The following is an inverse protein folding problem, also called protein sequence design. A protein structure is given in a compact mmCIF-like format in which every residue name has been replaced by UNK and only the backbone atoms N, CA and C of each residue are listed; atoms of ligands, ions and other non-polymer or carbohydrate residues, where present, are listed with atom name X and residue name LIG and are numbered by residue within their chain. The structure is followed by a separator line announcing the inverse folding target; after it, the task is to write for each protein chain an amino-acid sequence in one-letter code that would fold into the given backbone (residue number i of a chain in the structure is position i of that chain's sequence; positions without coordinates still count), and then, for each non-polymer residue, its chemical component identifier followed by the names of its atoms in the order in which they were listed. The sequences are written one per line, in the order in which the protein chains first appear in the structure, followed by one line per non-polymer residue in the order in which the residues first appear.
data_IF_167618393751
#
_entry.id   IF_167618393751
#
_cell.length_a   1.000
_cell.length_b   1.000
_cell.length_c   1.000
_cell.angle_alpha   90.00
_cell.angle_beta   90.00
_cell.angle_gamma   90.00
#
_symmetry.space_group_name_H-M   'P 1'
#
loop_
_entity.id
_entity.type
_entity.pdbx_description
1 polymer ?
#
# COMPACT_ATOMS: atom_id res chain seq x y z
N UNK A 1 4.30 21.27 14.60
CA UNK A 1 5.20 20.20 14.10
C UNK A 1 4.27 19.31 13.31
N UNK A 2 4.35 19.11 12.58
CA UNK A 2 3.10 17.66 11.71
C UNK A 2 4.07 16.12 11.19
N UNK A 3 3.51 15.10 12.15
CA UNK A 3 4.45 13.77 11.58
C UNK A 3 3.60 13.17 10.70
N UNK A 4 4.45 12.57 9.47
CA UNK A 4 4.32 11.86 8.40
C UNK A 4 4.37 10.71 8.70
N UNK A 5 3.43 9.46 8.38
CA UNK A 5 3.89 7.79 8.28
C UNK A 5 3.74 7.04 7.16
N UNK A 6 5.39 6.49 6.39
CA UNK A 6 4.94 5.53 5.58
C UNK A 6 5.33 4.35 5.58
N UNK A 7 4.15 3.36 5.01
CA UNK A 7 3.97 1.88 5.19
C UNK A 7 4.36 1.73 4.02
N UNK A 8 5.15 0.00 4.36
CA UNK A 8 5.90 -0.62 3.01
C UNK A 8 4.55 -1.37 2.51
N UNK A 9 4.87 -2.16 1.47
CA UNK A 9 4.03 -3.38 0.87
C UNK A 9 4.61 -3.83 1.41
N UNK A 10 3.63 -5.16 1.66
CA UNK A 10 4.55 -6.45 2.38
C UNK A 10 3.18 -7.96 2.27
N UNK A 11 2.35 -7.64 1.45
CA UNK A 11 1.04 -8.56 2.12
C UNK A 11 0.74 -8.83 3.57
N UNK A 12 0.59 -9.63 3.77
CA UNK A 12 -0.12 -10.34 5.10
C UNK A 12 0.70 -9.41 6.19
N UNK A 13 2.64 -9.21 5.92
CA UNK A 13 3.63 -8.33 7.11
C UNK A 13 2.91 -7.19 7.12
N UNK A 14 2.10 -6.43 6.25
CA UNK A 14 1.59 -5.48 6.47
C UNK A 14 0.58 -5.19 8.12
N UNK A 15 0.02 -6.30 8.62
CA UNK A 15 -0.56 -5.99 9.63
C UNK A 15 -0.13 -5.44 10.63
N UNK A 16 1.68 -5.64 10.83
CA UNK A 16 2.71 -5.21 11.78
C UNK A 16 2.14 -3.45 11.69
N UNK A 17 2.00 -3.06 10.21
CA UNK A 17 1.51 -1.34 10.45
C UNK A 17 0.94 -0.87 11.22
N UNK A 18 -0.35 -2.05 11.52
CA UNK A 18 -1.54 -1.53 11.84
C UNK A 18 -1.34 -1.72 13.59
N UNK A 19 -0.37 -2.70 14.36
CA UNK A 19 0.14 -2.92 15.34
C UNK A 19 1.29 -1.35 15.73
N UNK A 20 2.12 -1.01 14.94
CA UNK A 20 2.61 0.32 15.23
C UNK A 20 1.95 1.65 15.45
N UNK A 21 1.28 1.46 14.45
CA UNK A 21 -0.17 2.88 14.12
C UNK A 21 -0.70 2.53 15.92
N UNK A 22 -1.19 1.29 16.05
CA UNK A 22 -1.63 1.17 17.57
C UNK A 22 -0.73 2.02 19.03
N UNK A 23 0.41 1.35 18.67
CA UNK A 23 1.41 1.73 19.86
C UNK A 23 2.18 3.56 19.68
N UNK A 24 1.89 3.63 18.61
CA UNK A 24 2.59 5.23 18.49
C UNK A 24 1.01 6.30 19.24
N UNK A 25 -0.26 5.59 18.94
CA UNK A 25 -1.47 6.41 18.94
C UNK A 25 -1.32 6.49 20.82
N UNK A 26 -0.94 5.07 21.38
CA UNK A 26 -1.09 4.96 22.84
C UNK A 26 -0.01 5.67 23.68
N UNK A 27 0.83 6.23 22.73
CA UNK A 27 2.00 7.26 23.41
C UNK A 27 1.71 8.70 22.85
N UNK A 28 0.80 8.87 22.78
CA UNK A 28 0.46 10.78 22.05
C UNK A 28 1.04 10.84 21.14
N UNK A 29 1.83 9.72 20.16
CA UNK A 29 2.40 10.37 18.45
C UNK A 29 1.31 10.43 17.84
N UNK A 30 0.88 11.38 17.49
CA UNK A 30 -0.21 11.74 16.40
C UNK A 30 0.32 11.51 14.94
N UNK A 31 -0.14 10.88 14.27
CA UNK A 31 -0.17 10.70 12.64
C UNK A 31 -1.12 12.24 11.59
N UNK A 32 -0.45 12.74 11.08
CA UNK A 32 -0.66 14.01 10.76
C UNK A 32 -0.92 13.86 9.26
N UNK A 33 -0.50 13.05 8.54
CA UNK A 33 -0.17 12.55 6.82
C UNK A 33 0.20 10.78 6.78
N UNK A 34 -0.50 10.36 6.03
CA UNK A 34 0.25 8.94 5.29
C UNK A 34 0.28 8.53 4.41
N UNK A 35 1.35 7.81 3.90
CA UNK A 35 1.43 6.79 2.63
C UNK A 35 1.36 5.92 2.35
N UNK A 36 1.30 4.96 2.11
CA UNK A 36 1.33 3.79 2.24
C UNK A 36 1.33 2.93 0.39
N UNK A 37 2.08 1.77 0.46
CA UNK A 37 1.98 1.39 -0.97
C UNK A 37 1.59 -0.25 -0.57
N UNK A 38 0.96 -1.44 -1.61
CA UNK A 38 -0.03 -2.26 -1.36
C UNK A 38 -0.68 -2.17 -0.29
N UNK A 39 -0.63 -3.50 0.26
CA UNK A 39 -1.34 -3.30 1.88
C UNK A 39 -1.14 -2.57 2.35
N UNK A 40 0.27 -1.65 2.84
CA UNK A 40 0.66 -0.54 3.39
C UNK A 40 -0.54 1.02 3.00
N UNK A 41 -1.33 0.90 1.21
CA UNK A 41 -2.18 1.44 1.03
C UNK A 41 -3.45 1.06 1.75
N UNK A 42 -3.95 0.10 1.98
CA UNK A 42 -5.15 -0.45 2.09
C UNK A 42 -5.23 -0.26 3.89
N UNK A 43 -4.11 0.00 4.55
CA UNK A 43 -4.51 0.38 6.37
C UNK A 43 -4.24 1.97 5.87
N UNK A 44 -3.39 2.61 5.47
CA UNK A 44 -3.05 4.21 5.20
C UNK A 44 -5.10 4.41 4.86
N UNK A 45 -5.47 3.80 3.83
CA UNK A 45 -6.68 4.42 3.44
C UNK A 45 -8.01 4.29 4.82
N UNK A 46 -7.56 3.39 5.03
CA UNK A 46 -8.49 2.78 6.77
C UNK A 46 -8.36 4.20 7.56
N UNK A 47 -6.74 4.36 7.81
CA UNK A 47 -6.63 5.08 8.79
C UNK A 47 -7.16 6.45 8.63
N UNK A 48 -6.57 6.78 7.40
CA UNK A 48 -7.45 8.28 6.56
C UNK A 48 -8.99 8.72 6.53
N UNK A 49 -9.54 7.29 6.59
CA UNK A 49 -11.38 7.52 6.70
C UNK A 49 -11.56 7.66 8.93
N UNK A 50 -10.77 7.27 9.17
CA UNK A 50 -10.87 7.77 10.92
C UNK A 50 -11.26 6.30 11.37
N UNK A 51 -10.94 5.30 10.35
CA UNK A 51 -11.04 3.96 11.40
C UNK A 51 -9.85 3.57 12.60
N UNK A 52 -10.54 3.15 13.74
CA UNK A 52 -9.13 2.68 14.87
C UNK A 52 -8.77 1.62 14.52
N UNK A 53 -7.82 1.59 15.01
CA UNK A 53 -6.54 0.45 14.65
C UNK A 53 -6.79 -1.03 15.21
N UNK A 54 -8.14 -1.19 15.72
CA UNK A 54 -8.55 -2.51 16.57
C UNK A 54 -9.58 -2.80 15.20
N UNK A 55 -10.21 -1.90 14.68
CA UNK A 55 -11.62 -1.91 13.76
C UNK A 55 -10.62 -2.45 12.33
N UNK A 56 -9.61 -1.70 12.34
CA UNK A 56 -8.49 -1.88 10.83
C UNK A 56 -7.87 -3.65 10.90
N UNK A 57 -7.84 -3.89 12.34
CA UNK A 57 -7.10 -4.98 12.49
C UNK A 57 -8.01 -6.23 12.10
N UNK A 58 -9.66 -5.90 12.57
CA UNK A 58 -10.66 -6.67 12.56
C UNK A 58 -10.84 -6.91 10.56
N UNK A 59 -10.96 -5.96 10.21
CA UNK A 59 -11.35 -5.49 8.53
C UNK A 59 -10.21 -6.30 7.98
N UNK A 60 -9.11 -5.85 8.31
CA UNK A 60 -7.86 -6.69 7.57
C UNK A 60 -8.21 -8.28 7.05
N UNK A 61 -7.89 -8.67 9.13
CA UNK A 61 -8.17 -10.33 9.18
C UNK A 61 -9.65 -10.70 8.22
N UNK A 62 -10.02 -9.75 7.88
CA UNK A 62 -11.57 -10.38 7.16
C UNK A 62 -11.25 -10.62 5.63
N UNK A 63 -10.91 -9.08 5.35
CA UNK A 63 -10.43 -9.00 3.53
C UNK A 63 -9.47 -10.50 3.26
N UNK A 64 -8.26 -10.23 3.67
CA UNK A 64 -7.07 -11.70 3.59
C UNK A 64 -8.08 -13.27 3.14
N UNK A 65 -9.03 -13.33 4.66
CA UNK A 65 -9.87 -14.75 4.82
C UNK A 65 -10.72 -14.65 3.12
N UNK A 66 -11.42 -12.89 2.94
CA UNK A 66 -12.32 -13.45 1.61
C UNK A 66 -11.56 -13.26 0.20
N UNK A 67 -10.01 -12.79 0.57
CA UNK A 67 -9.08 -13.16 -1.20
C UNK A 67 -9.12 -14.33 -1.24
N UNK A 68 -8.63 -14.74 0.35
CA UNK A 68 -7.77 -16.84 -0.24
C UNK A 68 -9.41 -17.33 -0.20
N UNK A 69 -10.76 -17.57 0.06
CA UNK A 69 -11.93 -17.84 -0.60
C UNK A 69 -12.35 -17.81 -1.69
N UNK A 70 -11.64 -16.64 -2.48
CA UNK A 70 -12.36 -16.47 -3.66
C UNK A 70 -11.39 -17.59 -4.26
N UNK A 71 -10.30 -18.14 -4.64
CA UNK A 71 -9.44 -19.57 -5.18
C UNK A 71 -8.57 -20.20 -4.20
N UNK A 72 -8.95 -21.11 -3.29
CA UNK A 72 -8.49 -21.73 -2.18
C UNK A 72 -7.23 -22.19 -2.76
N UNK A 73 -7.28 -22.58 -4.19
CA UNK A 73 -6.37 -23.88 -4.77
C UNK A 73 -5.53 -22.58 -5.52
N UNK A 74 -5.96 -21.88 -5.62
CA UNK A 74 -4.23 -20.87 -6.35
C UNK A 74 -3.18 -20.38 -5.23
N UNK A 75 -3.49 -20.31 -3.76
CA UNK A 75 -2.53 -20.45 -3.13
C UNK A 75 -1.93 -21.55 -2.47
N UNK A 76 -2.49 -22.75 -2.72
CA UNK A 76 -1.86 -23.79 -2.00
C UNK A 76 -1.26 -24.95 -3.16
N UNK A 77 -1.38 -24.41 -4.31
CA UNK A 77 -0.69 -25.71 -5.53
C UNK A 77 0.10 -24.98 -6.39
N UNK A 78 0.53 -24.04 -6.24
CA UNK A 78 1.37 -23.14 -7.73
C UNK A 78 0.39 -24.13 -8.72
N UNK A 79 -0.18 -23.22 -9.23
CA UNK A 79 -0.48 -22.92 -10.84
C UNK A 79 -0.65 -24.75 -12.18
N UNK A 80 -1.75 -25.21 -12.07
CA UNK A 80 -2.50 -26.34 -12.04
C UNK A 80 -3.28 -25.96 -13.39
N UNK A 81 -3.45 -25.06 -13.93
CA UNK A 81 -4.79 -24.25 -15.35
C UNK A 81 -3.81 -23.70 -16.33
N UNK A 82 -3.70 -24.53 -17.13
CA UNK A 82 -3.27 -24.12 -18.50
C UNK A 82 -4.15 -22.82 -18.90
N UNK A 83 -5.08 -22.41 -18.73
CA UNK A 83 -6.05 -21.22 -19.12
C UNK A 83 -5.22 -19.81 -17.91
N UNK A 84 -4.52 -20.03 -16.84
CA UNK A 84 -3.92 -19.38 -16.44
C UNK A 84 -2.07 -18.18 -16.21
N UNK A 85 -2.04 -19.20 -17.18
CA UNK A 85 -0.58 -19.12 -17.93
C UNK A 85 -0.55 -18.02 -18.98
N UNK A 86 -1.71 -17.76 -19.65
CA UNK A 86 -1.84 -16.75 -20.80
C UNK A 86 -2.71 -15.45 -19.90
N UNK A 87 -2.78 -15.54 -18.88
CA UNK A 87 -3.99 -14.57 -18.22
C UNK A 87 -2.82 -13.94 -18.26
N UNK A 88 -3.43 -12.39 -17.38
CA UNK A 88 -3.15 -10.93 -17.00
C UNK A 88 -2.57 -11.07 -15.42
N UNK A 89 -3.59 -11.92 -14.91
CA UNK A 89 -3.40 -12.28 -13.46
C UNK A 89 -4.49 -13.73 -13.08
N UNK A 90 -4.04 -13.91 -11.86
CA UNK A 90 -4.86 -15.35 -11.23
C UNK A 90 -6.24 -14.44 -10.41
N UNK A 91 -5.91 -13.44 -9.62
CA UNK A 91 -7.01 -12.60 -9.07
C UNK A 91 -7.37 -11.36 -9.57
N UNK A 92 -8.83 -11.26 -9.94
CA UNK A 92 -9.35 -10.08 -10.38
C UNK A 92 -8.49 -8.85 -9.35
N UNK A 93 -8.99 -9.28 -8.17
CA UNK A 93 -8.64 -7.69 -6.85
C UNK A 93 -9.99 -7.01 -6.54
N UNK A 94 -11.05 -7.40 -7.61
CA UNK A 94 -12.11 -6.40 -7.52
C UNK A 94 -12.73 -6.86 -5.93
N UNK A 95 -12.45 -7.37 -5.05
CA UNK A 95 -12.77 -7.98 -3.96
C UNK A 95 -11.95 -6.48 -2.92
N UNK A 96 -10.85 -6.81 -3.09
CA UNK A 96 -9.96 -5.13 -2.52
C UNK A 96 -10.74 -4.02 -2.46
N UNK A 97 -11.19 -3.80 -4.02
CA UNK A 97 -11.86 -2.33 -4.10
C UNK A 97 -13.47 -2.36 -3.57
N UNK A 98 -13.83 -3.58 -3.79
CA UNK A 98 -15.27 -3.24 -2.96
C UNK A 98 -15.40 -3.42 -1.10
N UNK A 99 -14.56 -4.08 -0.71
CA UNK A 99 -13.85 -4.34 0.57
C UNK A 99 -13.73 -2.90 1.35
N UNK A 100 -12.74 -2.18 0.15
CA UNK A 100 -12.60 -0.65 0.87
C UNK A 100 -13.82 0.15 0.03
N UNK A 101 -14.38 0.30 -0.96
CA UNK A 101 -15.65 1.21 -0.83
C UNK A 101 -16.76 0.79 0.27
N UNK A 102 -16.78 -0.13 0.81
CA UNK A 102 -18.04 -0.34 1.27
C UNK A 102 -17.78 -0.04 2.79
N UNK A 103 -16.12 0.04 3.02
CA UNK A 103 -15.64 0.85 4.48
C UNK A 103 -16.25 2.18 3.91
N UNK A 104 -15.80 3.01 3.04
CA UNK A 104 -15.62 4.28 2.46
C UNK A 104 -17.13 4.54 2.86
N UNK A 105 -18.08 3.94 2.39
CA UNK A 105 -19.47 4.23 2.22
C UNK A 105 -19.88 4.44 3.92
N UNK A 106 -19.43 3.66 4.69
CA UNK A 106 -19.63 3.75 5.95
C UNK A 106 -19.51 4.71 6.85
N UNK A 107 -18.03 5.32 6.08
CA UNK A 107 -17.50 6.46 6.58
C UNK A 107 -18.04 7.85 5.54
N UNK A 108 -19.27 7.70 5.08
CA UNK A 108 -19.73 8.76 4.27
C UNK A 108 -18.87 9.06 3.52
N UNK A 109 -18.07 8.67 2.50
CA UNK A 109 -16.67 9.24 1.74
C UNK A 109 -16.60 8.10 0.75
N UNK A 110 -16.01 8.87 -0.45
CA UNK A 110 -15.94 7.79 -1.59
C UNK A 110 -14.53 8.40 -2.72
N UNK A 111 -13.81 9.64 -2.95
CA UNK A 111 -13.08 9.87 -3.06
C UNK A 111 -11.67 10.19 -2.14
N UNK A 112 -10.48 9.99 -2.49
CA UNK A 112 -9.37 10.75 -1.58
C UNK A 112 -9.39 12.41 -0.99
N UNK A 113 -10.17 13.14 -2.28
CA UNK A 113 -10.31 14.53 -1.76
C UNK A 113 -11.32 14.35 -0.48
N UNK A 114 -12.23 13.25 -0.29
CA UNK A 114 -13.08 13.82 0.63
C UNK A 114 -12.62 13.54 2.34
N UNK A 115 -11.07 12.84 1.98
CA UNK A 115 -10.90 12.51 3.33
C UNK A 115 -9.68 13.78 3.57
N UNK A 116 -9.91 14.35 5.12
CA UNK A 116 -9.54 15.40 6.08
C UNK A 116 -7.71 14.76 5.85
N UNK A 117 -7.26 13.86 6.40
CA UNK A 117 -6.12 13.33 6.16
C UNK A 117 -5.23 13.07 4.58
N UNK A 118 -4.19 14.09 4.69
CA UNK A 118 -3.30 14.01 3.73
C UNK A 118 -2.73 12.45 3.66
N UNK A 119 -2.92 11.79 2.52
CA UNK A 119 -2.96 10.66 1.58
C UNK A 119 -2.23 10.53 0.78
N UNK A 120 -1.32 9.50 0.47
CA UNK A 120 -0.60 9.04 -0.78
C UNK A 120 -0.38 8.06 -0.68
N UNK A 121 -0.84 7.43 -2.29
CA UNK A 121 -0.86 5.73 -2.98
C UNK A 121 -0.15 5.88 -3.78
N UNK A 122 1.09 5.37 -4.20
CA UNK A 122 1.89 5.03 -5.38
C UNK A 122 1.37 3.77 -5.81
N UNK A 123 1.82 3.55 -7.33
CA UNK A 123 0.81 2.92 -8.56
C UNK A 123 1.90 3.25 -9.62
N UNK A 124 1.88 1.95 -10.16
CA UNK A 124 2.62 2.00 -11.71
C UNK A 124 1.84 1.77 -13.04
N UNK A 125 1.70 2.90 -14.36
CA UNK A 125 1.36 2.21 -14.96
C UNK A 125 2.43 1.51 -16.30
N UNK A 126 2.01 0.61 -16.47
CA UNK A 126 2.90 -0.73 -17.34
C UNK A 126 2.73 -0.31 -18.37
N UNK A 127 2.07 0.43 -18.97
CA UNK A 127 1.97 1.13 -20.53
C UNK A 127 2.84 1.64 -20.65
N UNK A 128 3.45 3.13 -19.91
CA UNK A 128 4.59 3.93 -20.03
C UNK A 128 5.45 3.47 -18.77
N UNK A 129 5.39 2.93 -18.21
CA UNK A 129 6.70 2.38 -17.00
C UNK A 129 6.98 3.42 -16.47
N UNK A 130 5.76 4.51 -15.89
CA UNK A 130 5.77 5.59 -14.89
C UNK A 130 5.35 5.27 -13.58
N UNK A 131 5.85 6.23 -12.65
CA UNK A 131 5.18 5.77 -11.28
C UNK A 131 4.40 6.86 -11.31
N UNK A 132 2.80 6.65 -10.91
CA UNK A 132 1.69 7.67 -10.50
C UNK A 132 1.09 7.44 -8.79
N UNK A 133 1.02 8.48 -8.40
CA UNK A 133 0.37 8.56 -6.95
C UNK A 133 -1.44 9.19 -6.92
N UNK A 134 -2.49 8.39 -6.25
CA UNK A 134 -3.31 9.00 -6.12
C UNK A 134 -3.14 9.63 -4.76
N UNK A 135 -3.40 11.03 -5.06
CA UNK A 135 -3.30 11.67 -3.38
C UNK A 135 -4.62 12.55 -3.25
N UNK A 136 -4.67 13.29 -2.01
CA UNK A 136 -6.06 14.26 -2.21
C UNK A 136 -4.85 15.58 -1.42
N UNK A 137 -3.85 16.02 -2.04
CA UNK A 137 -2.72 16.82 -2.11
C UNK A 137 -3.34 17.91 -3.18
N UNK A 138 -3.42 18.90 -2.67
CA UNK A 138 -3.82 20.13 -3.45
C UNK A 138 -2.64 20.04 -4.69
N UNK A 139 -2.60 20.10 -5.71
CA UNK A 139 -1.39 20.93 -6.92
C UNK A 139 -1.41 21.75 -8.02
N UNK A 140 -1.12 22.78 -7.66
CA UNK A 140 -1.40 24.10 -8.41
C UNK A 140 -1.43 23.82 -10.03
N UNK A 141 -1.14 22.89 -10.21
CA UNK A 141 -0.73 22.26 -11.89
C UNK A 141 -1.51 21.49 -12.80
N UNK A 142 -2.87 20.92 -12.05
CA UNK A 142 -3.53 20.29 -12.68
C UNK A 142 -3.97 19.84 -14.00
N UNK A 143 -3.98 19.44 -15.05
CA UNK A 143 -5.02 19.15 -16.08
C UNK A 143 -5.84 18.13 -15.96
N UNK A 144 -7.60 18.89 -16.65
CA UNK A 144 -8.24 17.99 -16.81
C UNK A 144 -8.42 16.76 -17.99
N UNK A 145 -7.93 15.67 -18.07
CA UNK A 145 -7.79 14.70 -19.12
C UNK A 145 -9.72 13.94 -18.93
N UNK A 146 -10.12 14.42 -20.31
CA UNK A 146 -11.41 13.30 -21.03
C UNK A 146 -10.67 12.19 -20.64
N UNK A 147 -11.67 11.15 -19.61
CA UNK A 147 -11.81 9.62 -20.18
C UNK A 147 -12.22 9.06 -21.49
N UNK A 148 -11.38 8.16 -21.92
CA UNK A 148 -11.45 7.41 -23.31
C UNK A 148 -12.89 7.03 -23.37
N UNK A 149 -12.94 6.20 -22.41
CA UNK A 149 -14.47 5.39 -22.16
C UNK A 149 -15.14 5.79 -20.94
N UNK A 150 -14.64 6.95 -21.60
CA UNK A 150 -16.33 7.65 -19.73
C UNK A 150 -17.27 8.13 -20.75
N UNK A 151 -18.27 8.32 -19.21
CA UNK A 151 -19.43 9.54 -20.53
C UNK A 151 -19.40 10.76 -20.55
N UNK A 152 -19.77 11.27 -21.41
CA UNK A 152 -19.51 12.57 -21.87
C UNK A 152 -19.44 13.60 -20.37
N UNK A 153 -18.32 14.55 -20.49
CA UNK A 153 -17.96 15.37 -19.23
C UNK A 153 -17.35 14.45 -17.66
N UNK A 154 -17.20 13.46 -18.11
CA UNK A 154 -15.77 12.50 -17.21
C UNK A 154 -14.91 12.91 -17.50
N UNK A 155 -13.52 13.33 -16.27
CA UNK A 155 -12.17 13.73 -16.63
C UNK A 155 -11.65 13.10 -15.54
N UNK A 156 -10.50 13.11 -15.62
CA UNK A 156 -9.25 12.43 -15.14
C UNK A 156 -8.40 14.28 -14.06
N UNK A 157 -8.40 13.74 -13.72
CA UNK A 157 -7.28 15.36 -12.62
C UNK A 157 -6.00 14.85 -12.76
N UNK A 158 -5.11 15.18 -13.19
CA UNK A 158 -3.58 14.80 -13.35
C UNK A 158 -2.69 16.05 -13.41
N UNK A 159 -1.67 16.03 -12.22
CA UNK A 159 -0.53 16.49 -12.56
C UNK A 159 0.61 15.69 -12.92
N UNK A 160 1.91 16.31 -13.39
CA UNK A 160 3.15 16.14 -13.09
C UNK A 160 4.44 16.66 -12.14
N UNK A 161 4.98 16.37 -11.86
CA UNK A 161 5.68 17.04 -10.93
C UNK A 161 7.36 16.10 -10.85
N UNK A 162 8.12 16.83 -12.06
CA UNK A 162 9.06 15.66 -12.36
C UNK A 162 8.62 14.59 -13.15
N UNK A 163 9.38 12.98 -12.20
CA UNK A 163 9.11 11.87 -12.85
C UNK A 163 7.83 11.21 -12.72
N UNK A 164 7.02 11.64 -11.70
CA UNK A 164 5.66 11.31 -11.46
C UNK A 164 4.84 11.65 -11.48
N UNK A 165 3.96 11.22 -11.84
CA UNK A 165 2.01 11.62 -11.92
C UNK A 165 1.54 11.30 -10.87
N UNK A 166 0.54 12.60 -11.27
CA UNK A 166 -0.62 12.64 -9.39
C UNK A 166 -1.86 12.57 -10.26
N UNK A 167 -2.66 11.70 -9.38
CA UNK A 167 -4.35 11.78 -9.83
C UNK A 167 -4.96 11.93 -8.55
N UNK A 168 -5.80 13.11 -8.29
CA UNK A 168 -6.47 13.53 -7.40
C UNK A 168 -7.28 13.74 -6.85
N UNK A 169 -8.45 12.81 -8.31
CA UNK A 169 -10.07 12.45 -8.32
C UNK A 169 -10.00 11.16 -8.09
N UNK A 170 -9.01 10.10 -7.77
CA UNK A 170 -9.17 8.31 -7.66
C UNK A 170 -10.54 8.29 -6.53
N UNK A 171 -11.07 7.68 -6.79
CA UNK A 171 -12.05 6.68 -5.42
C UNK A 171 -11.35 6.23 -4.49
N UNK A 172 -11.38 5.95 -3.18
CA UNK A 172 -10.72 5.35 -2.40
C UNK A 172 -10.13 3.67 -2.79
N UNK A 173 -11.49 2.76 -2.95
CA UNK A 173 -11.14 1.40 -3.58
C UNK A 173 -10.64 1.28 -4.56
N UNK A 174 -10.83 1.95 -5.74
CA UNK A 174 -9.72 2.18 -7.07
C UNK A 174 -8.63 2.40 -6.65
N UNK A 175 -7.60 3.32 -5.98
CA UNK A 175 -6.80 3.99 -5.90
C UNK A 175 -5.69 2.73 -4.68
N UNK A 176 -6.69 2.16 -3.93
CA UNK A 176 -5.80 0.74 -3.04
C UNK A 176 -6.08 -0.28 -4.25
N UNK A 177 -6.74 -0.38 -5.03
CA UNK A 177 -6.77 -1.88 -5.80
C UNK A 177 -6.13 -1.54 -6.94
N UNK A 178 -5.57 -0.35 -7.02
CA UNK A 178 -4.41 -0.60 -8.16
C UNK A 178 -3.35 -0.61 -7.61
N UNK A 179 -3.08 -0.12 -6.38
CA UNK A 179 -1.47 0.09 -5.56
C UNK A 179 -1.47 -1.84 -4.71
N UNK A 180 -2.24 -2.33 -4.78
CA UNK A 180 -2.60 -3.87 -4.41
C UNK A 180 -2.57 -4.76 -5.57
N UNK A 181 -2.16 -4.21 -6.89
CA UNK A 181 -2.04 -5.32 -8.21
C UNK A 181 -0.75 -5.61 -8.12
N UNK A 182 -0.70 -6.42 -7.62
CA UNK A 182 1.21 -7.31 -7.14
C UNK A 182 0.84 -7.97 -8.25
N UNK A 183 2.33 -8.14 -9.31
CA UNK A 183 2.28 -8.37 -10.65
C UNK A 183 2.55 -10.34 -10.49
N UNK A 184 1.81 -10.86 -11.41
CA UNK A 184 1.58 -12.48 -11.20
C UNK A 184 0.52 -12.66 -10.18
N UNK A 185 0.06 -12.02 -9.52
CA UNK A 185 -0.80 -12.61 -8.28
C UNK A 185 -2.22 -12.33 -8.54
N UNK A 186 -2.64 -10.76 -8.57
CA UNK A 186 -4.03 -9.75 -9.33
C UNK A 186 -3.64 -9.22 -10.27
N UNK A 187 -4.79 -9.13 -11.23
CA UNK A 187 -4.64 -8.89 -12.51
C UNK A 187 -4.52 -7.22 -12.27
N UNK A 188 -3.64 -6.90 -13.38
CA UNK A 188 -3.71 -5.26 -13.46
C UNK A 188 -4.94 -4.42 -13.45
N UNK A 189 -4.95 -3.23 -12.79
CA UNK A 189 -5.89 -2.26 -12.32
C UNK A 189 -6.42 -1.75 -13.88
N UNK A 190 -7.59 -1.83 -14.71
CA UNK A 190 -7.73 -1.11 -15.96
C UNK A 190 -8.17 -0.11 -15.56
N UNK A 191 -7.50 1.33 -15.48
CA UNK A 191 -8.67 2.18 -15.57
C UNK A 191 -8.45 3.55 -16.82
N UNK A 192 -9.77 3.98 -17.60
CA UNK A 192 -9.37 4.78 -18.76
C UNK A 192 -8.06 3.79 -20.10
N UNK A 193 -7.47 4.43 -20.07
CA UNK A 193 -5.89 4.09 -21.01
C UNK A 193 -5.09 3.54 -20.23
N UNK A 194 -5.20 3.75 -18.91
CA UNK A 194 -4.04 3.71 -17.86
C UNK A 194 -4.21 1.92 -17.80
N UNK A 195 -2.67 1.23 -17.50
CA UNK A 195 -3.07 -0.08 -16.63
C UNK A 195 -1.96 -0.19 -15.70
N UNK A 196 -2.76 -0.21 -14.24
CA UNK A 196 -1.72 0.43 -13.06
C UNK A 196 -1.99 -1.38 -12.34
N UNK A 197 -0.17 -1.63 -12.12
CA UNK A 197 0.48 -2.64 -10.96
C UNK A 197 0.60 -1.71 -9.55
N UNK A 198 0.37 -2.97 -8.72
CA UNK A 198 1.55 -2.51 -7.69
C UNK A 198 2.72 -1.22 -7.46
N UNK A 199 2.23 -0.61 -6.51
CA UNK A 199 3.28 0.77 -6.42
C UNK A 199 4.90 0.68 -5.99
N UNK A 200 5.02 -1.14 -5.67
CA UNK A 200 6.03 -1.66 -4.77
C UNK A 200 7.20 -1.75 -6.13
N UNK A 201 6.80 -1.80 -7.34
CA UNK A 201 7.82 -1.99 -8.56
C UNK A 201 8.60 -0.69 -8.74
N UNK A 202 7.90 0.31 -8.17
CA UNK A 202 8.64 1.73 -8.36
C UNK A 202 9.07 2.30 -7.16
N UNK A 203 7.82 2.24 -5.98
CA UNK A 203 7.93 2.86 -4.91
C UNK A 203 6.97 2.37 -3.86
N UNK A 204 7.76 1.39 -3.04
CA UNK A 204 7.33 0.06 -2.28
C UNK A 204 7.45 0.98 -0.79
N UNK A 205 8.02 1.98 -0.55
CA UNK A 205 8.27 2.79 0.93
C UNK A 205 8.26 4.08 0.15
N UNK A 206 6.55 4.82 0.25
CA UNK A 206 6.49 6.14 -0.25
C UNK A 206 6.76 7.46 0.78
N UNK A 207 7.89 7.64 1.05
CA UNK A 207 9.00 8.46 2.01
C UNK A 207 8.84 10.01 1.18
N UNK A 208 9.24 9.73 0.06
CA UNK A 208 9.46 11.57 -0.50
C UNK A 208 7.94 11.59 -0.83
N UNK A 209 6.77 10.77 -0.69
CA UNK A 209 5.36 11.53 -0.96
C UNK A 209 5.18 12.66 0.38
N UNK A 210 5.51 12.24 1.34
CA UNK A 210 4.89 12.75 2.51
C UNK A 210 6.09 13.54 2.87
N UNK A 211 6.67 14.46 1.92
CA UNK A 211 7.49 15.63 2.34
C UNK A 211 6.27 16.61 1.58
N UNK A 212 5.73 15.91 0.16
CA UNK A 212 5.02 16.66 -0.79
C UNK A 212 3.44 16.57 0.28
N UNK A 213 3.11 15.88 1.28
CA UNK A 213 1.78 16.41 2.02
C UNK A 213 2.02 17.27 2.82
N UNK A 214 3.82 17.43 3.30
CA UNK A 214 3.61 18.90 4.28
C UNK A 214 4.14 18.78 4.98
N UNK A 215 4.54 17.84 5.85
CA UNK A 215 5.17 16.94 7.22
C UNK A 215 6.37 17.69 7.49
N UNK A 216 6.99 18.04 8.57
CA UNK A 216 7.97 18.00 8.81
C UNK A 216 8.58 17.18 9.48
N UNK A 217 8.24 15.62 10.28
CA UNK A 217 8.95 14.80 10.64
C UNK A 217 8.33 13.33 9.98
N UNK A 218 9.32 12.39 9.30
CA UNK A 218 8.86 11.06 8.33
C UNK A 218 9.20 10.00 9.73
N UNK A 219 8.14 8.68 9.55
CA UNK A 219 8.94 7.89 10.10
C UNK A 219 8.42 7.46 9.04
N UNK A 220 8.78 6.04 8.66
CA UNK A 220 9.20 4.62 8.16
C UNK A 220 9.34 3.67 8.69
N UNK A 221 7.88 2.78 8.45
CA UNK A 221 8.02 1.52 8.60
C UNK A 221 8.01 0.01 7.37
N UNK A 222 8.76 -0.44 8.09
CA UNK A 222 9.29 -1.40 6.59
C UNK A 222 10.01 -2.53 7.45
N UNK A 223 10.47 -3.53 6.63
CA UNK A 223 10.60 -4.91 6.87
C UNK A 223 12.45 -5.45 6.15
N UNK A 224 12.51 -5.89 6.90
CA UNK A 224 14.39 -6.84 6.26
C UNK A 224 13.72 -7.54 5.50
N UNK A 225 15.20 -7.43 4.41
CA UNK A 225 14.81 -7.89 3.43
C UNK A 225 14.36 -9.73 3.57
N UNK A 226 13.62 -10.40 2.58
CA UNK A 226 13.66 -11.89 2.70
C UNK A 226 14.85 -12.02 2.84
N UNK A 227 14.93 -13.48 4.21
CA UNK A 227 16.31 -14.23 4.17
C UNK A 227 16.14 -15.15 2.80
N UNK A 228 17.12 -15.64 2.65
CA UNK A 228 17.41 -16.73 1.75
C UNK A 228 16.78 -17.47 1.55
N UNK A 229 15.50 -17.33 0.26
CA UNK A 229 14.63 -18.31 -0.31
C UNK A 229 14.85 -19.33 -0.93
N UNK A 230 15.05 -20.37 -1.18
CA UNK A 230 15.50 -21.32 -2.75
C UNK A 230 14.12 -21.48 -3.35
N UNK A 231 14.15 -20.95 -4.58
CA UNK A 231 12.96 -20.83 -5.09
C UNK A 231 12.81 -22.34 -6.10
N UNK A 232 12.25 -22.77 -6.14
CA UNK A 232 11.67 -24.30 -6.50
C UNK A 232 11.24 -24.48 -7.64
N UNK A 233 10.57 -23.34 -8.31
CA UNK A 233 9.93 -23.30 -9.94
C UNK A 233 10.25 -21.94 -10.30
N UNK A 234 9.79 -21.39 -11.60
CA UNK A 234 9.90 -20.58 -12.39
C UNK A 234 8.90 -19.30 -11.53
N UNK A 235 7.84 -19.39 -11.03
CA UNK A 235 6.74 -18.46 -10.24
C UNK A 235 7.74 -18.06 -9.22
N UNK A 236 8.24 -19.11 -8.60
CA UNK A 236 9.28 -18.34 -7.21
C UNK A 236 10.42 -17.37 -7.35
N UNK A 237 11.41 -18.35 -8.69
CA UNK A 237 12.14 -16.96 -8.92
C UNK A 237 11.77 -16.14 -9.72
N UNK A 238 10.70 -15.79 -10.22
CA UNK A 238 10.07 -14.42 -10.70
C UNK A 238 10.14 -14.30 -9.95
N UNK A 239 9.02 -14.12 -9.07
CA UNK A 239 8.91 -13.45 -7.59
C UNK A 239 10.07 -13.42 -6.52
N UNK A 240 10.97 -13.53 -6.87
CA UNK A 240 12.25 -13.35 -6.32
C UNK A 240 12.80 -12.47 -6.61
N UNK A 241 12.95 -12.37 -8.13
CA UNK A 241 13.71 -11.26 -8.84
C UNK A 241 12.54 -9.77 -8.46
N UNK A 242 11.64 -9.75 -8.16
CA UNK A 242 10.56 -8.92 -8.01
C UNK A 242 11.13 -8.91 -6.30
N UNK A 243 11.51 -9.22 -5.98
CA UNK A 243 11.75 -8.69 -4.57
C UNK A 243 13.08 -8.28 -4.24
N UNK A 244 13.45 -8.95 -4.71
CA UNK A 244 15.47 -8.21 -5.18
C UNK A 244 15.16 -7.23 -5.23
N UNK A 245 14.09 -6.52 -6.63
CA UNK A 245 14.24 -5.00 -7.24
C UNK A 245 13.90 -4.20 -6.00
N UNK A 246 12.79 -4.65 -5.68
CA UNK A 246 11.97 -3.82 -4.42
C UNK A 246 13.08 -3.63 -3.59
N UNK A 247 13.46 -4.12 -2.56
CA UNK A 247 14.68 -4.13 -1.52
C UNK A 247 15.83 -3.29 -1.60
N UNK A 248 16.32 -3.53 -3.45
CA UNK A 248 17.48 -2.58 -3.76
C UNK A 248 17.00 -0.94 -3.47
N UNK A 249 16.09 -1.03 -4.34
CA UNK A 249 15.45 0.40 -3.92
C UNK A 249 14.75 1.49 -3.03
N UNK A 250 14.06 0.50 -2.18
CA UNK A 250 14.10 0.74 -0.87
C UNK A 250 15.22 1.03 0.03
N UNK A 251 16.24 0.60 -0.17
CA UNK A 251 17.52 1.12 0.41
C UNK A 251 18.13 2.38 0.46
N UNK A 252 17.70 3.25 -0.89
CA UNK A 252 18.26 4.33 -1.14
C UNK A 252 16.71 5.50 -0.29
N UNK A 253 15.66 4.94 -0.77
CA UNK A 253 14.52 5.63 -0.38
C UNK A 253 14.68 6.34 1.25
N UNK A 254 14.69 5.09 2.31
CA UNK A 254 14.57 5.69 3.59
C UNK A 254 15.61 6.48 3.96
N UNK A 255 16.40 6.86 3.60
CA UNK A 255 17.66 7.75 3.78
C UNK A 255 16.86 8.96 4.54
N UNK A 256 15.93 9.11 3.59
CA UNK A 256 15.31 11.06 3.95
C UNK A 256 14.05 10.48 4.98
N UNK A 257 13.97 9.21 6.00
CA UNK A 257 13.26 9.59 7.13
C UNK A 257 13.65 9.75 8.32
N UNK A 258 13.38 10.43 9.19
CA UNK A 258 13.67 10.83 10.67
C UNK A 258 14.10 9.76 11.61
N UNK A 259 12.82 9.08 11.23
CA UNK A 259 13.25 7.65 11.90
C UNK A 259 12.30 6.36 11.53
N UNK A 260 13.12 5.00 11.31
CA UNK A 260 13.01 4.23 10.85
C UNK A 260 12.90 3.06 11.58
N UNK A 261 11.95 2.36 11.39
CA UNK A 261 11.48 1.15 12.62
C UNK A 261 11.69 -0.01 11.33
N UNK A 262 12.57 -0.64 11.74
CA UNK A 262 12.40 -1.98 10.81
C UNK A 262 11.80 -3.65 12.05
N UNK A 263 10.29 -3.65 11.06
CA UNK A 263 10.38 -4.82 12.14
C UNK A 263 10.44 -6.16 11.72
N UNK A 264 10.71 -6.79 12.28
CA UNK A 264 11.48 -8.46 11.78
C UNK A 264 10.32 -9.00 11.86
N UNK A 265 9.81 -9.80 10.88
CA UNK A 265 8.48 -10.43 10.76
C UNK A 265 9.00 -11.60 9.62
N UNK A 266 10.83 -11.88 9.55
CA UNK A 266 10.58 -13.02 8.49
C UNK A 266 10.32 -14.43 8.64
N UNK A 267 9.50 -14.88 9.73
CA UNK A 267 8.89 -15.99 10.18
C UNK A 267 7.43 -15.79 9.29
N UNK A 268 7.03 -14.88 8.48
CA UNK A 268 5.52 -14.61 7.90
C UNK A 268 6.21 -14.24 6.53
N UNK A 269 5.60 -15.40 5.24
CA UNK A 269 5.79 -14.69 3.99
C UNK A 269 4.54 -14.31 3.50
N UNK A 270 4.58 -13.47 2.56
CA UNK A 270 3.63 -12.56 2.11
C UNK A 270 2.39 -13.09 1.96
N UNK A 271 2.14 -14.30 2.50
CA UNK A 271 0.82 -14.91 2.01
C UNK A 271 0.31 -15.45 3.08
N UNK A 272 0.99 -15.48 4.15
CA UNK A 272 0.35 -16.53 5.27
C UNK A 272 -0.19 -15.83 6.22
N UNK A 273 -1.66 -15.68 6.14
CA UNK A 273 -2.74 -14.95 6.65
C UNK A 273 -3.30 -15.63 8.14
N UNK A 274 -2.38 -16.71 8.49
CA UNK A 274 -2.29 -17.32 9.61
C UNK A 274 -0.64 -16.50 11.20
N UNK A 275 -0.50 -15.85 10.35
CA UNK A 275 0.79 -15.21 10.29
C UNK A 275 0.21 -13.47 10.88
N UNK A 276 -0.84 -13.45 10.56
CA UNK A 276 -1.39 -11.70 10.55
C UNK A 276 -1.37 -11.23 12.36
N UNK A 277 -1.98 -12.21 13.33
CA UNK A 277 -2.05 -11.61 14.27
C UNK A 277 -0.39 -11.68 14.99
N UNK A 278 0.89 -12.49 14.90
CA UNK A 278 1.78 -12.60 15.29
C UNK A 278 2.47 -11.18 14.24
N UNK A 279 2.13 -10.83 13.30
CA UNK A 279 2.74 -9.51 12.16
C UNK A 279 2.06 -8.32 13.30
N UNK A 280 0.87 -8.36 13.92
CA UNK A 280 0.47 -7.20 14.14
C UNK A 280 0.51 -6.84 15.54
N UNK A 281 1.15 -8.34 16.20
CA UNK A 281 2.06 -7.78 18.38
C UNK A 281 3.45 -7.10 17.59
N UNK A 282 4.21 -7.80 16.37
CA UNK A 282 5.43 -7.76 16.30
C UNK A 282 5.60 -6.18 16.24
N UNK A 283 5.09 -5.41 16.00
CA UNK A 283 4.70 -4.39 15.02
C UNK A 283 4.47 -3.59 16.33
N UNK A 284 3.99 -3.98 17.00
CA UNK A 284 3.26 -3.27 18.32
C UNK A 284 4.27 -3.43 19.76
N UNK A 285 4.87 -4.27 20.02
CA UNK A 285 6.27 -4.53 21.22
C UNK A 285 7.60 -3.87 19.96
N UNK A 286 8.22 -4.17 18.95
CA UNK A 286 8.39 -3.30 18.49
C UNK A 286 8.93 -1.82 18.47
N UNK A 287 7.83 -1.18 18.53
CA UNK A 287 7.40 0.36 18.94
C UNK A 287 7.64 0.62 19.74
N UNK A 288 6.54 -0.19 21.04
CA UNK A 288 6.77 0.11 22.19
C UNK A 288 8.55 0.23 22.81
N UNK A 289 9.02 -0.90 22.56
CA UNK A 289 10.85 -1.60 22.48
C UNK A 289 11.51 0.30 22.19
N UNK A 290 11.56 0.78 21.34
CA UNK A 290 12.09 2.07 20.37
C UNK A 290 11.14 3.12 20.52
N UNK A 291 9.83 3.31 21.44
CA UNK A 291 9.32 4.26 21.42
C UNK A 291 10.06 5.83 21.78
N UNK A 292 11.06 5.55 22.75
CA UNK A 292 11.75 6.84 23.51
C UNK A 292 12.97 7.14 21.77
N UNK A 293 13.19 6.28 21.09
CA UNK A 293 13.95 6.66 20.10
C UNK A 293 13.26 7.46 19.18
N UNK A 294 12.41 7.06 18.67
CA UNK A 294 11.39 7.83 17.98
C UNK A 294 10.97 8.82 18.58
N UNK A 295 10.75 8.91 19.71
CA UNK A 295 10.25 10.45 20.54
C UNK A 295 11.04 11.86 20.36
N UNK A 296 12.57 10.71 20.48
CA UNK A 296 14.10 11.71 20.52
C UNK A 296 14.14 11.79 18.87
N UNK A 297 13.98 11.25 17.67
CA UNK A 297 13.96 11.38 16.37
C UNK A 297 12.76 12.61 15.92
N UNK A 298 11.64 12.90 16.68
CA UNK A 298 10.93 13.42 16.62
C UNK A 298 11.01 14.89 16.73
N UNK A 299 11.66 15.24 17.77
CA UNK A 299 12.16 16.34 18.06
C UNK A 299 13.06 17.03 17.52
#
# INVERSE_FOLDING_TARGET
MKIGIALSGGGVKGATHIGVLKALEENNIKIDAIAGTSIGSAIAALYAMEYNTDEIFKLIKYFAKSVLKADPKYLLTGVRSTRSIFGTGFISGEAIEDAIDECARLKGVKYLKDLKMPIAIPTVDIKEGKEYVFTNRQIDKTKKIAKVDGKDGEYITLAEEGKIRYITDMEIGKAVRASCSYPGIFSPFEYDKYKFVDGGVLDNIPVEELKKLGVDKKITVTFPPNKEENPRNAIDIFMRCIDIVFDDRDSERIIDSDYILKVDVAEASVFDIKKLEFCYDRGYVETIENIDKIEKALI
#
